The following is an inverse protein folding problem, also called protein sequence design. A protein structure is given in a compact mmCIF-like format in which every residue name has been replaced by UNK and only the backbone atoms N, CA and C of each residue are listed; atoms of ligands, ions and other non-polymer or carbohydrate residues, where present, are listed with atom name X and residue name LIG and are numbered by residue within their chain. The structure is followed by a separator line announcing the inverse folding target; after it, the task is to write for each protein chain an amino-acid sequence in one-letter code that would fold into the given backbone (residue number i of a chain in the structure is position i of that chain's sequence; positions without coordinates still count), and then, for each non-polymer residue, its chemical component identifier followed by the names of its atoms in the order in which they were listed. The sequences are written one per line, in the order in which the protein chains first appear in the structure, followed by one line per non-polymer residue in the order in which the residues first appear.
data_IF_018678810311
#
_entry.id   IF_018678810311
#
_cell.length_a   1.000
_cell.length_b   1.000
_cell.length_c   1.000
_cell.angle_alpha   90.00
_cell.angle_beta   90.00
_cell.angle_gamma   90.00
#
_symmetry.space_group_name_H-M   'P 1'
#
loop_
_entity.id
_entity.type
_entity.pdbx_description
1 polymer ?
#
# COMPACT_ATOMS: atom_id res chain seq x y z
N UNK A 1 16.03 18.80 16.17
CA UNK A 1 14.82 18.93 15.48
C UNK A 1 14.79 17.57 14.18
N UNK A 2 15.44 16.19 14.41
CA UNK A 2 14.96 15.08 14.01
C UNK A 2 13.98 14.17 14.06
N UNK A 3 13.84 14.44 16.02
CA UNK A 3 13.18 13.39 16.75
C UNK A 3 11.36 13.31 16.17
N UNK A 4 10.92 14.19 16.32
CA UNK A 4 9.85 14.80 15.56
C UNK A 4 9.50 13.82 14.40
N UNK A 5 10.74 14.12 13.25
CA UNK A 5 10.63 13.39 11.83
C UNK A 5 10.26 11.51 12.24
N UNK A 6 10.98 10.88 13.04
CA UNK A 6 10.75 9.27 12.88
C UNK A 6 9.62 9.28 13.86
N UNK A 7 9.54 10.09 15.21
CA UNK A 7 7.97 9.72 15.64
C UNK A 7 6.92 9.63 14.74
N UNK A 8 6.39 10.71 13.83
CA UNK A 8 5.66 10.87 12.65
C UNK A 8 5.60 9.79 11.67
N UNK A 9 6.48 9.27 11.27
CA UNK A 9 7.20 8.48 10.39
C UNK A 9 6.35 6.74 10.84
N UNK A 10 7.26 6.33 12.05
CA UNK A 10 6.20 5.24 12.54
C UNK A 10 4.79 5.43 13.29
N UNK A 11 4.31 6.64 13.77
CA UNK A 11 2.89 6.81 13.67
C UNK A 11 2.13 6.57 12.13
N UNK A 12 2.32 7.03 11.22
CA UNK A 12 2.03 7.02 9.73
C UNK A 12 2.02 5.50 9.22
N UNK A 13 3.31 5.01 9.89
CA UNK A 13 3.57 3.51 9.48
C UNK A 13 2.73 2.21 9.99
N UNK A 14 1.95 2.52 11.05
CA UNK A 14 1.32 1.82 12.21
C UNK A 14 -0.44 2.09 11.87
N UNK A 15 -0.46 3.48 11.07
CA UNK A 15 -1.97 3.84 10.74
C UNK A 15 -2.09 2.67 9.42
N UNK A 16 -1.15 3.03 8.60
CA UNK A 16 -1.36 2.56 7.29
C UNK A 16 -1.26 0.64 7.62
N UNK A 17 -0.38 0.59 8.61
CA UNK A 17 -0.28 -1.03 9.14
C UNK A 17 -2.05 -1.95 9.54
N UNK A 18 -2.18 -1.20 9.98
CA UNK A 18 -3.57 -1.10 10.57
C UNK A 18 -4.93 -0.83 9.81
N UNK A 19 -4.54 -0.60 8.42
CA UNK A 19 -5.80 -0.13 7.18
C UNK A 19 -5.48 -0.99 6.14
N UNK A 20 -4.48 -1.33 6.30
CA UNK A 20 -3.91 -2.55 5.58
C UNK A 20 -4.57 -4.13 5.74
N UNK A 21 -4.40 -4.37 6.93
CA UNK A 21 -5.18 -5.02 7.94
C UNK A 21 -6.56 -5.34 7.99
N UNK A 22 -7.25 -4.09 7.77
CA UNK A 22 -8.40 -3.82 7.86
C UNK A 22 -8.99 -4.51 6.53
N UNK A 23 -8.38 -3.86 5.17
CA UNK A 23 -8.34 -3.93 3.85
C UNK A 23 -8.35 -5.77 3.79
N UNK A 24 -7.60 -6.63 4.31
CA UNK A 24 -7.23 -7.28 4.02
C UNK A 24 -8.22 -8.94 4.60
N UNK A 25 -9.01 -8.06 5.98
CA UNK A 25 -10.01 -8.94 6.63
C UNK A 25 -11.42 -8.22 5.20
N UNK A 26 -11.46 -7.77 5.12
CA UNK A 26 -12.60 -6.90 4.37
C UNK A 26 -12.86 -7.99 2.90
N UNK A 27 -11.16 -8.24 2.45
CA UNK A 27 -11.16 -8.41 0.65
C UNK A 27 -11.27 -9.98 0.91
N UNK A 28 -10.70 -10.67 2.27
CA UNK A 28 -10.79 -12.35 2.26
C UNK A 28 -12.42 -12.67 3.17
N UNK A 29 -12.89 -11.67 3.87
CA UNK A 29 -14.76 -12.01 3.93
C UNK A 29 -15.39 -12.07 2.39
N UNK A 30 -15.01 -10.96 1.18
CA UNK A 30 -15.45 -11.06 0.16
C UNK A 30 -15.47 -12.13 -0.81
N UNK A 31 -14.22 -12.64 -0.61
CA UNK A 31 -13.69 -13.81 -1.85
C UNK A 31 -13.65 -14.75 -1.13
N UNK A 32 -14.08 -15.26 0.36
CA UNK A 32 -14.50 -16.25 0.81
C UNK A 32 -15.91 -16.76 0.65
N UNK A 33 -17.00 -15.96 0.37
CA UNK A 33 -17.93 -15.99 -0.60
C UNK A 33 -17.94 -16.80 -1.84
N UNK A 34 -16.82 -17.16 -2.45
CA UNK A 34 -16.97 -17.48 -3.75
C UNK A 34 -16.02 -17.96 -3.79
N UNK A 35 -14.80 -18.45 -3.06
CA UNK A 35 -13.19 -19.09 -3.13
C UNK A 35 -12.83 -19.30 -2.01
N UNK A 36 -12.25 -20.90 -2.31
CA UNK A 36 -11.82 -21.49 -1.38
C UNK A 36 -10.69 -20.98 0.11
N UNK A 37 -10.60 -21.02 1.02
CA UNK A 37 -9.92 -20.32 2.14
C UNK A 37 -8.72 -20.19 1.81
N UNK A 38 -7.61 -20.66 0.58
CA UNK A 38 -6.23 -21.04 0.53
C UNK A 38 -6.50 -19.68 -0.58
N UNK A 39 -7.21 -19.53 -1.31
CA UNK A 39 -7.02 -18.77 -2.68
C UNK A 39 -7.61 -17.12 -2.23
N UNK A 40 -8.83 -16.99 -1.57
CA UNK A 40 -9.31 -15.87 -0.79
C UNK A 40 -7.94 -15.31 0.23
N UNK A 41 -7.21 -15.86 0.70
CA UNK A 41 -5.95 -15.64 1.94
C UNK A 41 -5.27 -14.81 0.82
N UNK A 42 -4.64 -15.94 -0.28
CA UNK A 42 -3.72 -15.66 -1.08
C UNK A 42 -3.92 -13.97 -1.87
N UNK A 43 -4.76 -13.71 -2.18
CA UNK A 43 -5.70 -12.37 -2.70
C UNK A 43 -5.69 -11.42 -1.79
N UNK A 44 -6.14 -11.67 -0.75
CA UNK A 44 -6.17 -10.86 -0.15
C UNK A 44 -4.69 -10.08 1.03
N UNK A 45 -3.59 -11.48 0.99
CA UNK A 45 -2.66 -10.43 1.90
C UNK A 45 -2.01 -9.92 0.69
N UNK A 46 -1.75 -10.39 -1.08
CA UNK A 46 -1.52 -9.55 -1.96
C UNK A 46 -2.08 -8.33 -2.29
N UNK A 47 -3.15 -8.17 -2.19
CA UNK A 47 -4.06 -6.87 -2.28
C UNK A 47 -3.85 -6.18 -1.02
N UNK A 48 -3.24 -6.39 0.35
CA UNK A 48 -3.16 -5.35 1.50
C UNK A 48 -1.92 -5.18 1.81
N UNK A 49 -0.56 -6.36 1.33
CA UNK A 49 0.67 -6.04 1.24
C UNK A 49 1.26 -4.60 0.29
N UNK A 50 0.52 -4.90 -1.12
CA UNK A 50 0.24 -3.89 -2.32
C UNK A 50 0.09 -2.40 -1.59
N UNK A 51 -1.53 -2.23 -1.20
CA UNK A 51 -1.49 -1.01 -0.51
C UNK A 51 -0.86 -0.69 0.45
N UNK A 52 -0.17 -1.56 1.43
CA UNK A 52 0.55 -1.23 2.56
C UNK A 52 1.64 -0.32 2.09
N UNK A 53 2.25 -0.94 0.81
CA UNK A 53 3.82 -0.77 0.17
C UNK A 53 3.59 0.60 -0.11
N UNK A 54 2.60 1.07 -1.20
CA UNK A 54 2.05 2.27 -2.22
C UNK A 54 1.85 3.26 -0.96
N UNK A 55 1.34 2.95 0.18
CA UNK A 55 0.52 4.35 1.28
C UNK A 55 2.05 4.28 2.05
N UNK A 56 2.63 3.52 2.19
CA UNK A 56 3.95 4.05 3.17
C UNK A 56 4.82 4.15 2.28
N UNK A 57 5.29 3.88 0.88
CA UNK A 57 5.93 4.60 0.02
C UNK A 57 5.33 6.47 0.09
N UNK A 58 3.82 6.76 0.05
CA UNK A 58 3.93 7.73 -0.44
C UNK A 58 3.77 9.24 1.11
N UNK A 59 3.08 8.82 1.86
CA UNK A 59 2.96 9.31 3.57
C UNK A 59 4.09 8.76 4.30
N UNK A 60 4.51 7.76 4.43
CA UNK A 60 5.66 7.43 5.42
C UNK A 60 6.94 7.75 5.16
N UNK A 61 7.64 7.16 3.74
CA UNK A 61 9.14 7.61 3.48
C UNK A 61 8.75 8.69 2.71
N UNK A 62 8.53 9.81 2.76
CA UNK A 62 9.23 11.15 2.20
C UNK A 62 10.41 11.20 1.93
N UNK A 63 10.57 10.23 0.74
CA UNK A 63 11.84 10.54 0.21
C UNK A 63 12.36 12.29 -0.18
N UNK A 64 12.70 12.86 0.84
CA UNK A 64 12.99 13.90 0.44
C UNK A 64 13.84 13.64 -1.49
N UNK A 65 13.53 15.05 -2.41
CA UNK A 65 14.55 14.93 -2.97
C UNK A 65 14.02 14.02 -4.61
N UNK A 66 13.27 14.02 -5.69
CA UNK A 66 13.62 13.51 -6.61
C UNK A 66 13.30 12.20 -7.04
N UNK A 67 11.83 11.97 -6.91
CA UNK A 67 10.90 11.12 -6.79
C UNK A 67 10.09 11.77 -7.97
N UNK A 68 10.28 12.34 -8.77
CA UNK A 68 9.34 13.25 -9.65
C UNK A 68 8.08 12.23 -10.23
N UNK A 69 7.27 12.34 -9.22
CA UNK A 69 5.88 10.98 -9.79
C UNK A 69 5.16 11.47 -10.75
N UNK A 70 5.40 12.73 -11.23
CA UNK A 70 4.88 13.00 -12.79
C UNK A 70 5.41 12.05 -13.81
N UNK A 71 6.78 11.50 -13.72
CA UNK A 71 7.47 10.35 -14.31
C UNK A 71 6.55 9.59 -14.73
N UNK A 72 5.99 8.89 -13.10
CA UNK A 72 6.13 7.36 -13.24
C UNK A 72 4.66 7.25 -14.13
N UNK A 73 3.91 8.11 -13.54
CA UNK A 73 2.59 8.57 -14.16
C UNK A 73 2.50 8.23 -15.57
N UNK A 74 3.40 9.34 -16.05
CA UNK A 74 3.89 9.59 -17.47
C UNK A 74 4.02 8.23 -18.24
N UNK A 75 4.92 7.70 -17.33
CA UNK A 75 5.90 5.97 -17.70
C UNK A 75 4.61 5.01 -17.97
N UNK A 76 3.59 4.87 -17.07
CA UNK A 76 2.14 4.08 -17.31
C UNK A 76 1.63 4.21 -17.96
N UNK A 77 1.38 5.47 -18.15
CA UNK A 77 0.17 6.27 -18.95
C UNK A 77 0.76 5.52 -20.73
N UNK A 78 2.29 6.04 -21.51
CA UNK A 78 2.91 5.36 -22.07
C UNK A 78 2.82 4.02 -22.37
N UNK A 79 2.99 3.01 -21.57
CA UNK A 79 2.89 2.06 -21.32
C UNK A 79 1.86 1.13 -21.64
N UNK A 80 0.77 1.89 -21.59
CA UNK A 80 -0.68 1.36 -21.39
C UNK A 80 -1.53 1.59 -22.93
N UNK A 81 -0.57 2.81 -23.82
CA UNK A 81 -0.66 3.02 -25.01
C UNK A 81 0.02 2.54 -26.13
N UNK A 82 1.04 1.74 -25.47
CA UNK A 82 1.80 0.93 -26.20
C UNK A 82 1.47 -0.44 -26.45
#
# INVERSE_FOLDING_TARGET
MKKDKLEYQILIFIIIGGLATTIDFIIYNYLFKFFTINISKLISMLSSSLFSYFMNKIFTFDKGGNYNQKYLIKFYIVFLLN
#
